data_IF_250605795840
#
_entry.id   IF_250605795840
#
_cell.length_a   1.000
_cell.length_b   1.000
_cell.length_c   1.000
_cell.angle_alpha   90.00
_cell.angle_beta   90.00
_cell.angle_gamma   90.00
#
_symmetry.space_group_name_H-M   'P 1'
#
loop_
_entity.id
_entity.type
_entity.pdbx_description
1 polymer ?
#
# COMPACT_ATOMS: atom_id res chain seq x y z
N UNK A 1 12.58 -42.32 25.82
CA UNK A 1 11.33 -42.20 24.97
C UNK A 1 11.58 -40.83 23.49
N UNK A 2 11.92 -41.53 22.26
CA UNK A 2 11.89 -40.68 20.99
C UNK A 2 11.09 -39.67 20.61
N UNK A 3 11.78 -38.23 21.21
CA UNK A 3 10.38 -37.60 20.73
C UNK A 3 10.38 -37.63 19.13
N UNK A 4 8.64 -37.57 18.62
CA UNK A 4 8.47 -37.27 17.68
C UNK A 4 8.37 -36.83 16.82
N UNK A 5 9.37 -36.59 15.94
CA UNK A 5 9.23 -35.38 15.20
C UNK A 5 7.97 -34.82 14.21
N UNK A 6 7.24 -33.71 14.87
CA UNK A 6 5.88 -33.92 13.49
C UNK A 6 6.44 -33.06 12.68
N UNK A 7 6.22 -33.53 11.16
CA UNK A 7 6.53 -32.44 9.96
C UNK A 7 5.36 -31.38 10.12
N UNK A 8 6.18 -29.92 10.31
CA UNK A 8 5.54 -28.95 10.32
C UNK A 8 5.14 -28.70 8.58
N UNK A 9 3.49 -28.61 8.43
CA UNK A 9 2.77 -28.55 7.69
C UNK A 9 3.42 -27.43 6.61
N UNK A 10 4.09 -27.31 5.70
CA UNK A 10 4.05 -26.07 5.06
C UNK A 10 3.20 -25.51 4.64
N UNK A 11 3.46 -24.38 4.79
CA UNK A 11 1.96 -23.46 5.04
C UNK A 11 1.51 -23.23 3.47
N UNK A 12 0.43 -23.68 3.47
CA UNK A 12 0.39 -23.80 1.86
C UNK A 12 0.23 -22.33 0.99
N UNK A 13 0.75 -22.39 0.07
CA UNK A 13 1.19 -21.07 -0.84
C UNK A 13 -0.09 -20.42 -0.86
N UNK A 14 -0.21 -19.16 -0.91
CA UNK A 14 -1.44 -18.22 -0.65
C UNK A 14 -2.35 -18.42 -2.51
N UNK A 15 -3.22 -19.00 -2.58
CA UNK A 15 -3.98 -18.88 -3.53
C UNK A 15 -4.45 -17.31 -4.06
N UNK A 16 -3.91 -17.32 -5.37
CA UNK A 16 -4.51 -16.39 -6.01
C UNK A 16 -5.55 -16.03 -7.20
N UNK A 17 -6.30 -15.68 -7.65
CA UNK A 17 -7.47 -16.02 -8.43
C UNK A 17 -6.78 -15.40 -9.80
N UNK A 18 -6.00 -14.62 -10.10
CA UNK A 18 -5.02 -13.99 -11.29
C UNK A 18 -6.43 -13.41 -12.20
N UNK A 19 -7.40 -13.17 -12.04
CA UNK A 19 -9.07 -12.57 -12.65
C UNK A 19 -9.09 -11.13 -12.60
N UNK A 20 -8.47 -10.46 -11.54
CA UNK A 20 -8.32 -9.02 -11.28
C UNK A 20 -8.44 -8.36 -12.81
N UNK A 21 -9.16 -7.59 -12.78
CA UNK A 21 -9.33 -7.02 -14.28
C UNK A 21 -8.30 -5.35 -13.98
N UNK A 22 -7.68 -4.81 -15.41
CA UNK A 22 -7.64 -3.38 -15.08
C UNK A 22 -8.16 -2.56 -14.72
N UNK A 23 -9.87 -2.73 -14.96
CA UNK A 23 -10.80 -1.46 -14.13
C UNK A 23 -10.34 -1.89 -12.70
N UNK A 24 -10.82 -2.86 -12.16
CA UNK A 24 -10.71 -2.80 -10.56
C UNK A 24 -9.16 -2.59 -10.17
N UNK A 25 -7.61 -2.78 -11.02
CA UNK A 25 -6.77 -1.90 -10.75
C UNK A 25 -6.70 0.08 -11.02
N UNK A 26 -7.43 0.21 -12.00
CA UNK A 26 -7.29 1.40 -12.18
C UNK A 26 -8.14 2.16 -10.53
N UNK A 27 -9.45 1.71 -11.12
CA UNK A 27 -10.16 2.08 -9.45
C UNK A 27 -9.49 1.69 -8.13
N UNK A 28 -8.81 1.08 -7.73
CA UNK A 28 -7.71 0.67 -6.97
C UNK A 28 -6.94 1.93 -6.49
N UNK A 29 -6.28 2.45 -7.87
CA UNK A 29 -5.39 3.86 -7.52
C UNK A 29 -6.19 4.87 -7.73
N UNK A 30 -7.48 5.00 -8.37
CA UNK A 30 -8.30 5.95 -7.69
C UNK A 30 -8.13 6.43 -6.29
N UNK A 31 -8.77 5.38 -5.59
CA UNK A 31 -9.40 5.46 -4.30
C UNK A 31 -7.81 5.35 -3.67
N UNK A 32 -6.66 4.96 -4.09
CA UNK A 32 -5.65 4.91 -3.14
C UNK A 32 -4.89 6.32 -3.13
N UNK A 33 -5.32 7.34 -4.57
CA UNK A 33 -4.80 8.45 -4.70
C UNK A 33 -5.55 9.33 -3.79
N UNK A 34 -7.07 9.31 -3.74
CA UNK A 34 -7.73 10.31 -3.15
C UNK A 34 -7.37 10.20 -1.59
N UNK A 35 -7.13 8.67 -0.81
CA UNK A 35 -6.80 8.89 0.20
C UNK A 35 -5.54 9.05 1.01
N UNK A 36 -4.35 9.47 -0.61
CA UNK A 36 -2.84 9.78 -0.11
C UNK A 36 -3.21 11.32 0.03
N UNK A 37 -4.09 12.06 -1.05
CA UNK A 37 -4.35 13.49 -1.02
C UNK A 37 -5.27 13.41 0.82
N UNK A 38 -6.60 13.42 0.97
CA UNK A 38 -6.40 12.97 2.43
C UNK A 38 -5.76 13.33 3.85
N UNK A 39 -4.69 12.46 3.18
CA UNK A 39 -3.83 12.38 4.62
C UNK A 39 -2.80 12.98 4.43
N UNK A 40 -2.44 14.07 2.98
CA UNK A 40 -2.37 15.63 2.67
C UNK A 40 -2.54 16.31 3.69
N UNK A 41 -3.64 16.77 3.33
CA UNK A 41 -4.57 17.67 3.89
C UNK A 41 -4.74 17.84 5.41
N UNK A 42 -5.00 16.28 6.01
CA UNK A 42 -5.00 16.06 7.60
C UNK A 42 -3.76 16.40 8.17
N UNK A 43 -2.15 16.26 7.04
CA UNK A 43 -1.23 16.61 7.78
C UNK A 43 -0.82 18.49 8.32
N UNK A 44 -1.73 18.79 7.08
CA UNK A 44 -2.20 20.58 7.07
C UNK A 44 -2.59 21.24 8.08
N UNK A 45 -3.67 20.49 8.54
CA UNK A 45 -4.81 20.70 9.27
C UNK A 45 -3.85 20.53 10.90
N UNK A 46 -3.27 19.78 10.88
CA UNK A 46 -2.77 19.27 12.38
C UNK A 46 -1.46 20.22 12.26
N UNK A 47 -1.04 20.58 11.49
CA UNK A 47 0.27 21.28 11.59
C UNK A 47 -0.42 23.05 11.92
N UNK A 48 -1.41 23.18 11.30
CA UNK A 48 -2.44 24.33 11.55
C UNK A 48 -2.64 24.43 13.15
N UNK A 49 -2.88 23.28 13.65
CA UNK A 49 -3.57 23.05 15.18
C UNK A 49 -1.77 22.54 16.16
N UNK A 50 -0.76 23.22 15.79
CA UNK A 50 0.03 22.72 16.29
C UNK A 50 0.43 21.22 17.04
N UNK A 51 -0.96 20.12 16.08
CA UNK A 51 -0.13 18.80 16.29
C UNK A 51 0.48 17.84 16.14
N UNK A 52 1.69 17.39 16.95
CA UNK A 52 2.90 16.89 16.26
C UNK A 52 2.58 15.31 15.76
N UNK A 53 1.59 14.67 16.88
CA UNK A 53 1.52 13.12 17.02
C UNK A 53 0.59 12.44 15.82
N UNK A 54 0.01 14.08 15.10
CA UNK A 54 -1.31 13.25 13.96
C UNK A 54 -0.78 14.15 12.59
N UNK A 55 0.09 15.20 12.98
CA UNK A 55 1.25 15.28 11.96
C UNK A 55 2.17 14.08 11.56
N UNK A 56 2.81 13.31 12.44
CA UNK A 56 3.56 12.24 11.79
C UNK A 56 2.65 11.69 11.39
N UNK A 57 1.77 11.15 11.91
CA UNK A 57 0.36 9.97 11.56
C UNK A 57 0.18 10.10 10.07
N UNK A 58 0.20 11.27 9.82
CA UNK A 58 -0.38 11.89 8.54
C UNK A 58 0.72 11.52 7.39
N UNK A 59 2.18 12.15 7.78
CA UNK A 59 2.78 12.01 6.85
C UNK A 59 3.74 10.50 6.92
N UNK A 60 3.80 9.70 7.63
CA UNK A 60 3.05 8.13 7.30
C UNK A 60 2.71 7.68 6.47
N UNK A 61 1.11 7.81 6.84
CA UNK A 61 0.51 7.46 5.80
C UNK A 61 -0.13 7.96 4.44
N UNK A 62 0.23 8.81 4.26
CA UNK A 62 0.95 9.66 3.30
C UNK A 62 2.21 8.98 2.11
N UNK A 63 2.89 8.58 2.85
CA UNK A 63 4.46 8.19 2.27
C UNK A 63 4.13 6.56 1.83
N UNK A 64 3.44 5.93 2.83
CA UNK A 64 2.81 4.65 2.68
C UNK A 64 1.82 4.41 1.03
N UNK A 65 1.24 5.42 1.18
CA UNK A 65 0.48 5.18 -0.26
C UNK A 65 0.89 5.20 -1.28
N UNK A 66 2.04 6.56 -1.30
CA UNK A 66 2.19 7.12 -2.28
C UNK A 66 3.20 5.91 -2.84
N UNK A 67 3.69 4.48 -2.35
CA UNK A 67 4.62 3.64 -2.46
C UNK A 67 3.71 3.15 -3.22
N UNK A 68 1.94 2.93 -2.90
CA UNK A 68 1.03 1.75 -3.30
C UNK A 68 0.70 2.59 -4.60
N UNK A 69 0.23 3.37 -5.04
CA UNK A 69 0.12 4.44 -6.30
C UNK A 69 1.17 3.66 -7.19
N UNK A 70 2.59 4.67 -6.96
CA UNK A 70 3.50 3.77 -7.60
C UNK A 70 3.70 2.50 -8.23
N UNK A 71 3.12 1.34 -7.05
CA UNK A 71 3.20 0.09 -7.68
C UNK A 71 2.01 0.10 -8.56
N UNK A 72 0.85 0.50 -7.94
CA UNK A 72 -0.28 0.21 -8.84
C UNK A 72 0.00 0.71 -10.32
N UNK A 73 0.54 2.05 -10.40
CA UNK A 73 0.92 2.64 -11.70
C UNK A 73 1.93 1.63 -12.73
N UNK A 74 2.87 1.71 -11.89
CA UNK A 74 3.52 0.46 -12.41
C UNK A 74 3.24 -0.41 -13.47
N UNK A 75 2.23 -1.49 -12.69
CA UNK A 75 1.51 -2.31 -12.54
C UNK A 75 1.00 -2.19 -14.09
N UNK A 76 -0.09 -1.15 -14.45
CA UNK A 76 -0.58 -0.82 -15.46
C UNK A 76 0.14 -0.03 -16.45
N UNK A 77 1.29 0.10 -16.35
CA UNK A 77 1.91 -0.19 -17.40
C UNK A 77 2.42 2.14 -17.73
N UNK A 78 1.89 2.48 -16.66
CA UNK A 78 2.30 3.96 -16.56
C UNK A 78 3.31 4.07 -17.32
N UNK A 79 3.38 5.01 -18.57
CA UNK A 79 4.91 5.88 -18.79
C UNK A 79 5.17 6.28 -18.29
N UNK A 80 6.63 6.23 -17.67
CA UNK A 80 7.31 6.83 -16.99
C UNK A 80 7.27 6.64 -15.93
N UNK A 81 6.84 6.05 -15.28
CA UNK A 81 6.36 4.96 -13.95
C UNK A 81 8.51 4.13 -13.84
N UNK A 82 8.72 4.33 -13.15
CA UNK A 82 10.05 3.50 -12.92
C UNK A 82 9.79 2.14 -12.05
N UNK A 83 10.74 1.39 -11.91
CA UNK A 83 10.50 0.08 -10.72
C UNK A 83 9.95 0.91 -9.38
N UNK A 84 8.75 -0.02 -8.99
CA UNK A 84 8.83 0.57 -7.38
C UNK A 84 9.96 0.46 -6.47
N UNK A 85 10.72 -0.79 -6.92
CA UNK A 85 11.65 -0.72 -5.42
C UNK A 85 13.24 0.13 -5.54
N UNK A 86 13.33 0.71 -6.96
CA UNK A 86 13.90 1.51 -7.02
C UNK A 86 14.01 2.94 -6.80
#
# INVERSE_FOLDING_TARGET
MPKVLFPMAKDAEPVRSYDRTWEEIEVMLDKATVKMIQWKEWYEECKSNQDKDGMKEAARNHKALQGVVKTLKWTLGEQGVSDPLS
#
